data_IF_070007592559
#
_entry.id   IF_070007592559
#
_cell.length_a   1.000
_cell.length_b   1.000
_cell.length_c   1.000
_cell.angle_alpha   90.00
_cell.angle_beta   90.00
_cell.angle_gamma   90.00
#
_symmetry.space_group_name_H-M   'P 1'
#
loop_
_entity.id
_entity.type
_entity.pdbx_description
1 polymer ?
#
# COMPACT_ATOMS: atom_id res chain seq x y z
N UNK A 1 0.64 -8.49 2.69
CA UNK A 1 -0.54 -9.04 3.48
C UNK A 1 -2.10 -7.63 3.63
N UNK A 2 -3.44 -8.15 3.06
CA UNK A 2 -4.54 -7.26 2.77
C UNK A 2 -5.38 -7.41 3.99
N UNK A 3 -6.46 -6.67 4.78
CA UNK A 3 -7.32 -6.67 6.00
C UNK A 3 -8.37 -7.02 5.13
N UNK A 4 -9.25 -7.38 5.82
CA UNK A 4 -10.79 -8.11 5.43
C UNK A 4 -11.55 -6.72 4.31
N UNK A 5 -11.27 -5.80 4.47
CA UNK A 5 -12.16 -4.33 3.86
C UNK A 5 -11.38 -4.41 2.55
N UNK A 6 -10.28 -4.61 1.95
CA UNK A 6 -9.49 -3.96 0.84
C UNK A 6 -10.45 -5.85 -0.29
N UNK A 7 -10.59 -4.51 -1.48
CA UNK A 7 -10.56 -5.68 -2.78
C UNK A 7 -9.38 -5.76 -3.47
N UNK A 8 -8.72 -6.50 -3.68
CA UNK A 8 -7.41 -6.72 -4.23
C UNK A 8 -7.45 -6.76 -5.58
N UNK A 9 -8.92 -6.85 -6.37
CA UNK A 9 -9.18 -6.63 -7.85
C UNK A 9 -8.73 -5.34 -8.18
N UNK A 10 -9.65 -4.61 -7.24
CA UNK A 10 -9.59 -3.07 -7.70
C UNK A 10 -8.58 -1.92 -6.76
N UNK A 11 -7.86 -2.47 -5.92
CA UNK A 11 -6.80 -1.94 -4.96
C UNK A 11 -7.64 -0.85 -4.25
N UNK A 12 -8.95 -1.04 -3.76
CA UNK A 12 -9.98 -0.28 -2.95
C UNK A 12 -10.68 -0.74 -1.66
N UNK A 13 -10.74 -0.46 -0.95
CA UNK A 13 -11.42 -0.30 0.03
C UNK A 13 -12.73 -0.60 0.19
N UNK A 14 -13.54 -1.42 0.49
CA UNK A 14 -15.19 -1.52 0.46
C UNK A 14 -16.05 -0.78 0.78
N UNK A 15 -15.61 -0.28 1.69
CA UNK A 15 -16.13 0.39 3.40
C UNK A 15 -15.28 1.59 3.44
N UNK A 16 -14.59 2.39 2.67
CA UNK A 16 -13.61 3.26 3.21
C UNK A 16 -14.22 4.74 4.19
N UNK A 17 -15.84 4.96 3.76
CA UNK A 17 -16.32 5.93 4.55
C UNK A 17 -16.09 5.46 5.84
N UNK A 18 -16.50 3.89 5.84
CA UNK A 18 -16.81 3.80 7.70
C UNK A 18 -15.71 3.10 8.11
N UNK A 19 -14.36 2.88 7.49
CA UNK A 19 -13.32 1.86 7.38
C UNK A 19 -13.17 1.50 8.77
N UNK A 20 -13.08 2.95 9.65
CA UNK A 20 -12.78 2.76 10.91
C UNK A 20 -13.48 1.85 11.58
N UNK A 21 -15.02 1.79 11.59
CA UNK A 21 -16.12 0.82 12.20
C UNK A 21 -15.86 -1.07 12.05
N UNK A 22 -14.95 -1.00 10.66
CA UNK A 22 -15.03 -2.19 10.42
C UNK A 22 -13.30 -2.73 10.31
N UNK A 23 -12.23 -1.93 10.55
CA UNK A 23 -11.20 -2.28 10.80
C UNK A 23 -10.27 -1.45 11.87
N UNK A 24 -10.71 -1.53 13.20
CA UNK A 24 -9.83 -0.73 14.24
C UNK A 24 -8.68 -0.23 14.12
N UNK A 25 -7.74 -1.41 13.05
CA UNK A 25 -6.52 -1.15 13.29
C UNK A 25 -6.13 -0.36 11.43
N UNK A 26 -7.13 0.46 11.26
CA UNK A 26 -6.91 1.19 10.14
C UNK A 26 -6.15 2.11 10.22
N UNK A 27 -5.38 2.82 9.82
CA UNK A 27 -4.69 4.06 9.50
C UNK A 27 -4.97 4.75 8.97
N UNK A 28 -5.03 6.31 9.43
CA UNK A 28 -4.86 7.41 8.97
C UNK A 28 -3.78 8.13 8.72
N UNK A 29 -3.18 8.19 7.71
CA UNK A 29 -2.36 8.76 7.05
C UNK A 29 -2.84 10.31 6.87
N UNK A 30 -1.90 11.06 8.12
CA UNK A 30 -2.17 12.86 7.70
C UNK A 30 -0.86 13.45 7.58
N UNK A 31 -0.34 14.35 7.20
CA UNK A 31 0.98 15.51 6.96
C UNK A 31 1.50 15.27 8.19
N UNK A 32 1.16 15.46 9.30
CA UNK A 32 1.83 15.53 10.25
C UNK A 32 2.38 13.70 11.17
N UNK A 33 1.54 12.92 10.37
CA UNK A 33 2.00 11.80 11.30
C UNK A 33 3.17 11.09 9.88
N UNK A 34 2.63 11.66 9.19
CA UNK A 34 3.92 10.74 7.77
C UNK A 34 5.34 10.51 8.01
N UNK A 35 5.78 11.29 8.71
CA UNK A 35 7.52 10.86 9.50
C UNK A 35 7.73 9.88 10.11
N UNK A 36 6.10 9.64 10.87
CA UNK A 36 6.39 8.03 11.64
C UNK A 36 6.65 7.07 10.81
N UNK A 37 6.15 6.98 9.73
CA UNK A 37 5.89 5.46 8.44
C UNK A 37 6.98 5.61 8.17
N UNK A 38 7.90 5.02 8.60
CA UNK A 38 9.84 4.32 7.97
C UNK A 38 9.07 3.67 6.85
N UNK A 39 8.18 2.45 7.23
CA UNK A 39 8.32 1.48 6.26
C UNK A 39 7.37 1.35 5.10
N UNK A 40 6.98 3.28 4.86
CA UNK A 40 6.46 3.64 3.56
C UNK A 40 7.25 2.89 2.43
N UNK A 41 6.72 2.45 1.24
CA UNK A 41 7.18 1.90 0.20
C UNK A 41 8.06 3.44 -0.47
N UNK A 42 9.06 3.33 -0.98
CA UNK A 42 10.40 4.61 -1.67
C UNK A 42 9.58 4.80 -2.70
N UNK A 43 8.27 4.24 -3.08
CA UNK A 43 8.03 4.90 -4.48
C UNK A 43 6.19 5.59 -4.13
N UNK A 44 6.15 5.53 -2.38
CA UNK A 44 5.26 6.22 -2.03
C UNK A 44 4.72 7.28 -2.77
N UNK A 45 3.48 7.84 -2.86
CA UNK A 45 3.15 9.35 -3.26
C UNK A 45 3.67 10.38 -2.21
N UNK A 46 3.00 9.98 -1.08
CA UNK A 46 2.58 10.67 -0.02
C UNK A 46 4.94 11.18 0.54
N UNK A 47 5.48 10.06 0.65
CA UNK A 47 6.38 9.93 0.79
C UNK A 47 7.40 11.11 0.01
N UNK A 48 7.29 10.74 -1.49
CA UNK A 48 8.13 11.24 -2.80
C UNK A 48 7.67 12.84 -2.39
N UNK A 49 6.06 13.29 -2.26
CA UNK A 49 6.08 14.72 -2.28
C UNK A 49 6.66 15.15 -1.11
N UNK A 50 6.64 14.49 0.44
CA UNK A 50 7.02 15.52 1.69
C UNK A 50 8.38 15.23 1.67
N UNK A 51 9.16 14.55 0.98
CA UNK A 51 10.70 14.80 0.54
C UNK A 51 11.33 15.64 -0.46
N UNK A 52 10.10 16.43 -1.25
CA UNK A 52 10.37 17.48 -2.42
C UNK A 52 10.69 16.59 -3.84
N UNK A 53 10.46 15.27 -3.82
CA UNK A 53 11.07 14.33 -5.05
C UNK A 53 9.68 14.25 -6.00
N UNK A 54 10.16 13.97 -7.45
CA UNK A 54 8.65 13.99 -8.10
C UNK A 54 8.30 12.31 -7.92
N UNK A 55 7.18 12.77 -8.79
CA UNK A 55 6.76 11.71 -8.64
C UNK A 55 6.65 10.28 -10.08
N UNK A 56 7.31 9.15 -10.02
CA UNK A 56 7.48 8.26 -11.20
C UNK A 56 6.37 8.46 -12.68
N UNK A 57 7.06 8.52 -13.41
CA UNK A 57 6.08 8.60 -14.95
C UNK A 57 5.05 7.84 -15.25
N UNK A 58 4.82 6.43 -14.69
CA UNK A 58 3.69 5.80 -14.35
C UNK A 58 2.67 5.78 -13.54
N UNK A 59 2.70 7.20 -12.38
CA UNK A 59 2.11 7.12 -11.24
C UNK A 59 0.70 7.75 -11.53
N UNK A 60 -0.40 7.42 -10.77
CA UNK A 60 -1.89 7.76 -11.59
C UNK A 60 -2.46 9.53 -11.70
N UNK A 61 -1.48 9.90 -10.24
CA UNK A 61 -1.71 11.92 -10.31
C UNK A 61 -0.72 12.27 -11.80
N UNK A 62 -0.19 11.21 -12.41
CA UNK A 62 0.26 11.96 -13.80
C UNK A 62 -0.46 11.73 -14.75
N UNK A 63 -0.53 10.48 -15.20
CA UNK A 63 -1.51 10.17 -16.04
C UNK A 63 -2.72 9.70 -16.17
N UNK A 64 -3.48 10.56 -14.77
CA UNK A 64 -4.76 10.18 -14.53
C UNK A 64 -5.55 9.01 -14.73
N UNK A 65 -5.18 8.03 -14.30
CA UNK A 65 -5.59 6.27 -14.42
C UNK A 65 -4.39 5.31 -13.84
N UNK A 66 -4.79 4.03 -13.17
CA UNK A 66 -4.27 3.27 -12.65
C UNK A 66 -3.27 2.43 -13.80
N UNK A 67 -3.34 2.91 -15.21
CA UNK A 67 -3.52 1.53 -16.13
C UNK A 67 -1.66 1.51 -16.25
N UNK A 68 -0.95 2.74 -16.67
CA UNK A 68 0.45 2.21 -16.62
C UNK A 68 0.93 1.74 -15.34
N UNK A 69 0.69 2.57 -14.09
CA UNK A 69 0.98 1.83 -13.07
C UNK A 69 1.11 0.37 -12.72
N UNK A 70 -0.23 -0.51 -13.14
CA UNK A 70 -0.33 -1.59 -13.58
C UNK A 70 0.23 -2.22 -14.55
N UNK A 71 0.70 -1.80 -15.38
CA UNK A 71 1.60 -2.08 -16.86
C UNK A 71 2.45 -2.80 -16.30
N UNK A 72 3.33 -1.78 -15.45
CA UNK A 72 4.41 -1.52 -14.30
C UNK A 72 4.36 -2.79 -13.60
N UNK A 73 3.81 -3.47 -13.27
CA UNK A 73 3.13 -4.55 -11.98
C UNK A 73 3.38 -3.50 -10.73
N UNK A 74 3.16 -2.50 -10.37
CA UNK A 74 3.58 -1.64 -9.07
C UNK A 74 2.32 -1.42 -8.93
N UNK A 75 1.27 -2.51 -8.48
CA UNK A 75 0.27 -2.54 -7.38
C UNK A 75 0.31 -3.96 -6.86
N UNK A 76 -0.40 -3.73 -5.45
CA UNK A 76 -0.31 -4.94 -4.83
C UNK A 76 -1.58 -5.95 -5.08
N UNK A 77 -2.31 -5.50 -6.20
CA UNK A 77 -3.17 -6.59 -7.45
C UNK A 77 -2.77 -7.92 -6.95
N UNK A 78 -1.59 -7.95 -7.53
CA UNK A 78 -0.59 -9.26 -7.71
C UNK A 78 -0.15 -10.34 -6.64
N UNK A 79 0.23 -9.01 -5.99
CA UNK A 79 1.04 -9.92 -4.72
C UNK A 79 0.46 -9.95 -3.12
N UNK A 80 -1.06 -8.90 -2.98
CA UNK A 80 -1.22 -9.42 -1.43
C UNK A 80 -2.13 -10.24 -1.44
N UNK A 81 -2.22 -11.16 -0.40
CA UNK A 81 -3.12 -11.93 0.20
C UNK A 81 -3.70 -11.37 1.03
N UNK A 82 -5.26 -12.06 1.02
CA UNK A 82 -5.83 -11.98 2.49
C UNK A 82 -4.93 -12.56 3.81
N UNK A 83 -5.37 -11.45 5.22
CA UNK A 83 -4.63 -12.09 6.25
C UNK A 83 -5.68 -13.17 6.83
N UNK A 84 -6.62 -13.54 6.60
CA UNK A 84 -7.43 -14.92 6.55
C UNK A 84 -6.82 -16.08 6.00
N UNK A 85 -5.96 -15.99 5.06
CA UNK A 85 -5.68 -16.69 3.93
C UNK A 85 -4.17 -16.88 4.18
N UNK A 86 -3.36 -16.44 5.60
CA UNK A 86 -1.94 -16.47 5.50
C UNK A 86 -1.94 -17.24 6.65
N UNK A 87 -1.03 -18.17 6.59
CA UNK A 87 -0.16 -19.21 7.45
C UNK A 87 1.24 -18.77 8.41
N UNK A 88 1.92 -18.29 7.33
CA UNK A 88 3.36 -17.42 7.95
C UNK A 88 2.94 -16.06 7.65
N UNK A 89 3.35 -14.73 8.59
CA UNK A 89 3.37 -13.37 8.31
C UNK A 89 4.83 -13.55 7.73
N UNK A 90 5.50 -14.06 8.12
CA UNK A 90 7.28 -13.45 7.41
C UNK A 90 7.48 -14.25 6.29
N UNK A 91 6.98 -14.83 5.24
CA UNK A 91 6.52 -15.75 4.13
C UNK A 91 5.90 -14.35 3.01
N UNK A 92 5.21 -13.09 4.02
CA UNK A 92 4.85 -12.00 3.27
C UNK A 92 5.51 -10.45 3.04
N UNK A 93 6.88 -10.52 3.64
CA UNK A 93 7.46 -9.58 3.64
C UNK A 93 8.48 -9.28 2.94
N UNK A 94 7.98 -7.66 2.02
CA UNK A 94 8.73 -8.03 0.76
C UNK A 94 10.10 -7.69 0.59
N UNK A 95 10.56 -6.89 1.91
CA UNK A 95 11.94 -6.63 2.10
C UNK A 95 12.57 -7.73 3.26
N UNK A 96 12.73 -8.54 3.28
CA UNK A 96 12.94 -9.37 3.86
C UNK A 96 14.21 -9.62 4.15
N UNK A 97 15.25 -8.96 5.55
CA UNK A 97 16.57 -9.44 5.84
C UNK A 97 16.77 -10.95 5.47
N UNK A 98 18.02 -10.61 5.17
CA UNK A 98 19.26 -11.61 4.52
C UNK A 98 19.26 -12.62 5.30
N UNK A 99 19.11 -11.99 6.83
CA UNK A 99 19.52 -13.26 8.22
C UNK A 99 18.06 -13.80 8.78
N UNK A 100 16.87 -13.24 8.32
CA UNK A 100 15.98 -13.92 9.07
C UNK A 100 15.39 -15.23 8.18
N UNK A 101 16.06 -16.29 7.86
CA UNK A 101 15.63 -17.27 7.33
C UNK A 101 14.96 -18.56 8.62
#
# INVERSE_FOLDING_TARGET
>A
MACRQLNIKTCQCRNYERRFEYEPDCIKLTRDNLPTFEWLPMTCAYRLLAEGKGLPGWHPLLTGSKAAMHGERISVRHIAVKESEVRDWQDHILNKPSWAD
#
